data_IF_502127615301
#
_entry.id   IF_502127615301
#
_cell.length_a   1.000
_cell.length_b   1.000
_cell.length_c   1.000
_cell.angle_alpha   90.00
_cell.angle_beta   90.00
_cell.angle_gamma   90.00
#
_symmetry.space_group_name_H-M   'P 1'
#
loop_
_entity.id
_entity.type
_entity.pdbx_description
1 polymer ?
#
# COMPACT_ATOMS: atom_id res chain seq x y z
N UNK A 1 -2.04 -22.38 -26.51
CA UNK A 1 -0.50 -21.88 -25.81
C UNK A 1 -0.80 -21.30 -24.66
N UNK A 2 -0.15 -21.05 -23.50
CA UNK A 2 -0.06 -20.37 -22.32
C UNK A 2 0.36 -19.01 -22.91
N UNK A 3 0.23 -18.01 -22.99
CA UNK A 3 0.56 -16.67 -23.32
C UNK A 3 2.17 -16.00 -22.16
N UNK A 4 3.45 -16.76 -23.00
CA UNK A 4 4.70 -16.25 -22.11
C UNK A 4 4.73 -15.26 -21.52
N UNK A 5 4.25 -13.80 -21.48
CA UNK A 5 3.82 -12.73 -20.80
C UNK A 5 2.52 -12.68 -19.88
N UNK A 6 1.90 -13.80 -20.11
CA UNK A 6 0.89 -13.68 -18.91
C UNK A 6 1.79 -13.55 -17.12
N UNK A 7 1.05 -12.81 -16.71
CA UNK A 7 1.28 -13.24 -15.18
C UNK A 7 1.04 -14.43 -14.48
N UNK A 8 2.09 -15.36 -13.58
CA UNK A 8 1.39 -16.41 -12.53
C UNK A 8 -0.47 -15.94 -11.96
N UNK A 9 -1.14 -16.69 -12.07
CA UNK A 9 -2.39 -16.50 -11.22
C UNK A 9 -2.08 -16.43 -9.55
N UNK A 10 -1.13 -16.67 -9.12
CA UNK A 10 -0.32 -16.34 -7.46
C UNK A 10 -0.01 -14.68 -7.51
N UNK A 11 0.34 -14.40 -8.64
CA UNK A 11 0.56 -12.94 -8.34
C UNK A 11 -0.49 -12.08 -8.26
N UNK A 12 -1.40 -12.37 -9.25
CA UNK A 12 -3.08 -11.74 -9.46
C UNK A 12 -3.50 -12.19 -7.99
N UNK A 13 -3.57 -12.65 -7.66
CA UNK A 13 -3.86 -13.07 -6.33
C UNK A 13 -3.45 -12.76 -4.95
N UNK A 14 -1.67 -12.40 -4.57
CA UNK A 14 -1.09 -11.68 -4.03
C UNK A 14 -1.74 -9.77 -4.15
N UNK A 15 -1.65 -9.73 -5.52
CA UNK A 15 -2.22 -8.27 -6.08
C UNK A 15 -3.65 -7.55 -5.11
N UNK A 16 -4.76 -8.75 -5.46
CA UNK A 16 -5.91 -8.92 -4.93
C UNK A 16 -6.32 -8.48 -3.44
N UNK A 17 -5.17 -9.44 -2.92
CA UNK A 17 -5.27 -9.66 -1.41
C UNK A 17 -3.93 -8.59 -0.54
N UNK A 18 -3.58 -7.76 -1.07
CA UNK A 18 -2.51 -6.85 -0.81
C UNK A 18 -3.97 -5.59 -0.53
N UNK A 19 -4.27 -5.75 -1.90
CA UNK A 19 -5.67 -4.67 -2.02
C UNK A 19 -6.61 -4.66 -0.90
N UNK A 20 -7.29 -5.83 -1.02
CA UNK A 20 -8.05 -6.31 0.52
C UNK A 20 -7.71 -5.97 1.92
N UNK A 21 -6.07 -5.88 2.17
CA UNK A 21 -5.51 -5.67 3.41
C UNK A 21 -5.17 -4.24 3.54
N UNK A 22 -5.25 -2.97 2.23
CA UNK A 22 -5.49 -1.89 2.24
C UNK A 22 -6.80 -1.63 2.79
N UNK A 23 -7.79 -2.10 2.03
CA UNK A 23 -9.26 -1.49 2.87
C UNK A 23 -9.46 -1.84 3.88
N UNK A 24 -8.51 -2.93 4.41
CA UNK A 24 -9.04 -3.19 6.16
C UNK A 24 -8.38 -2.30 6.95
N UNK A 25 -7.02 -1.64 6.28
CA UNK A 25 -6.25 -0.92 6.83
C UNK A 25 -7.18 0.57 7.06
N UNK A 26 -8.07 0.81 6.18
CA UNK A 26 -8.71 2.19 5.83
C UNK A 26 -9.66 2.35 6.94
N UNK A 27 -10.34 1.10 7.04
CA UNK A 27 -11.38 0.47 7.63
C UNK A 27 -10.84 0.66 9.21
N UNK A 28 -10.51 0.48 9.56
CA UNK A 28 -9.17 0.18 10.98
C UNK A 28 -9.62 1.48 11.60
N UNK A 29 -10.45 1.58 13.00
CA UNK A 29 -10.21 2.03 13.73
C UNK A 29 -9.36 2.82 14.90
N UNK A 30 -8.35 1.09 14.87
CA UNK A 30 -6.88 1.51 16.33
C UNK A 30 -5.90 1.02 15.49
N UNK A 31 -5.25 2.30 15.50
CA UNK A 31 -3.76 3.04 15.18
C UNK A 31 -3.11 1.49 14.72
N UNK A 32 -2.83 0.64 16.08
CA UNK A 32 -2.05 -0.80 15.78
C UNK A 32 -2.75 -1.70 14.77
N UNK A 33 -3.86 -1.66 14.58
CA UNK A 33 -4.57 -2.63 13.78
C UNK A 33 -4.69 -1.62 12.41
N UNK A 34 -4.37 -0.81 12.33
CA UNK A 34 -4.27 -0.37 10.74
C UNK A 34 -2.85 -0.09 10.57
N UNK A 35 -1.81 0.08 11.26
CA UNK A 35 -0.43 -0.03 10.88
C UNK A 35 0.04 -1.52 10.67
N UNK A 36 -0.25 -2.15 11.47
CA UNK A 36 -0.44 -4.39 10.79
C UNK A 36 -1.10 -4.22 9.03
N UNK A 37 -2.13 -4.03 9.44
CA UNK A 37 -2.95 -4.07 7.82
C UNK A 37 -2.08 -4.06 6.92
N UNK A 38 -1.45 -2.23 6.94
CA UNK A 38 -0.98 -1.99 5.73
C UNK A 38 0.11 -2.65 5.23
N UNK A 39 0.87 -2.88 6.63
CA UNK A 39 2.51 -3.54 6.41
C UNK A 39 1.98 -4.64 5.94
N UNK A 40 0.93 -5.91 6.06
CA UNK A 40 0.78 -6.82 5.74
C UNK A 40 0.06 -7.05 4.11
N UNK A 41 -0.29 -5.34 3.67
CA UNK A 41 -0.43 -5.26 2.19
C UNK A 41 0.78 -4.67 1.55
N UNK A 42 1.43 -4.29 1.93
CA UNK A 42 3.45 -4.55 1.45
C UNK A 42 3.72 -5.25 1.48
N UNK A 43 3.75 -6.50 2.67
CA UNK A 43 4.29 -7.76 2.57
C UNK A 43 3.74 -8.57 1.30
N UNK A 44 2.20 -8.72 0.93
CA UNK A 44 1.52 -9.69 -0.32
C UNK A 44 1.80 -8.65 -1.36
N UNK A 45 2.11 -7.16 -1.87
CA UNK A 45 2.57 -6.90 -3.26
C UNK A 45 3.66 -7.22 -2.96
N UNK A 46 4.80 -7.58 -2.10
CA UNK A 46 5.99 -7.82 -2.11
C UNK A 46 5.36 -9.13 -2.65
N UNK A 47 5.02 -10.33 -1.97
CA UNK A 47 4.99 -11.38 -3.09
C UNK A 47 4.11 -11.87 -4.29
N UNK A 48 3.54 -10.86 -4.33
CA UNK A 48 2.97 -10.93 -5.95
C UNK A 48 4.34 -10.57 -7.29
N UNK A 49 5.07 -9.75 -6.83
CA UNK A 49 6.18 -9.39 -7.34
C UNK A 49 7.32 -10.66 -7.29
N UNK A 50 7.74 -11.57 -6.36
CA UNK A 50 8.42 -12.25 -6.22
C UNK A 50 7.55 -13.53 -7.15
N UNK A 51 6.47 -14.04 -6.84
CA UNK A 51 5.66 -14.87 -7.66
C UNK A 51 5.94 -14.76 -8.80
N UNK A 52 5.96 -13.45 -9.70
CA UNK A 52 5.79 -13.28 -11.17
C UNK A 52 7.32 -13.00 -11.72
N UNK A 53 8.84 -12.91 -10.52
CA UNK A 53 10.06 -13.02 -11.06
C UNK A 53 10.82 -14.05 -10.43
N UNK A 54 10.48 -14.40 -9.32
CA UNK A 54 11.34 -15.63 -8.60
C UNK A 54 11.62 -16.80 -9.60
N UNK A 55 12.82 -17.27 -10.21
CA UNK A 55 13.16 -18.74 -10.75
C UNK A 55 12.70 -19.72 -10.02
N UNK A 56 11.99 -20.87 -9.62
CA UNK A 56 11.87 -21.75 -8.91
C UNK A 56 13.23 -22.56 -8.42
N UNK A 57 13.96 -21.94 -7.15
CA UNK A 57 15.04 -22.62 -7.11
C UNK A 57 14.91 -23.72 -6.58
N UNK A 58 15.59 -25.18 -6.77
CA UNK A 58 16.03 -26.41 -7.06
C UNK A 58 15.67 -26.50 -5.32
N UNK A 59 14.90 -27.50 -5.13
CA UNK A 59 14.67 -27.43 -3.23
C UNK A 59 15.15 -28.12 -2.57
N UNK A 60 17.02 -27.81 -2.85
CA UNK A 60 18.02 -28.29 -2.40
C UNK A 60 18.10 -26.87 -0.62
N UNK A 61 17.86 -27.39 0.69
CA UNK A 61 17.87 -26.53 1.55
C UNK A 61 18.88 -24.86 1.72
N UNK A 62 17.95 -24.16 1.51
CA UNK A 62 18.66 -22.63 1.16
C UNK A 62 17.24 -22.38 2.66
N UNK A 63 18.06 -21.54 3.79
CA UNK A 63 17.57 -20.61 4.61
C UNK A 63 16.48 -20.07 4.06
N UNK A 64 15.16 -20.08 4.75
CA UNK A 64 14.47 -19.45 4.59
C UNK A 64 14.26 -18.27 4.25
N UNK A 65 14.93 -17.36 3.45
CA UNK A 65 14.98 -16.23 3.56
C UNK A 65 13.94 -14.76 3.70
N UNK A 66 13.50 -14.05 4.30
CA UNK A 66 12.83 -13.01 4.68
C UNK A 66 12.52 -12.18 2.97
N UNK A 67 10.94 -12.53 3.09
CA UNK A 67 10.59 -11.75 1.59
C UNK A 67 10.65 -10.48 1.50
N UNK A 68 11.37 -9.77 1.89
CA UNK A 68 12.11 -8.10 2.04
C UNK A 68 13.82 -8.92 1.66
N UNK A 69 14.22 -9.80 2.10
CA UNK A 69 15.51 -9.81 1.43
C UNK A 69 15.32 -10.30 0.09
N UNK A 70 14.32 -11.53 -0.30
CA UNK A 70 14.57 -11.74 -1.94
C UNK A 70 14.26 -10.49 -2.60
N UNK A 71 13.33 -9.45 -1.86
CA UNK A 71 12.35 -8.86 -3.40
C UNK A 71 13.61 -7.79 -3.31
N UNK A 72 15.31 -7.41 -2.62
CA UNK A 72 16.05 -6.83 -3.05
C UNK A 72 16.59 -7.46 -3.88
N UNK A 73 16.63 -9.01 -3.61
CA UNK A 73 17.84 -9.52 -4.93
C UNK A 73 16.72 -9.77 -6.26
N UNK A 74 15.56 -9.70 -6.47
CA UNK A 74 14.80 -9.92 -7.63
C UNK A 74 14.39 -8.77 -7.95
N UNK A 75 13.87 -7.71 -7.48
CA UNK A 75 14.09 -6.21 -7.53
C UNK A 75 14.33 -5.13 -7.04
N UNK A 76 15.89 -5.27 -7.43
CA UNK A 76 16.98 -3.91 -6.82
C UNK A 76 16.43 -2.93 -6.36
N UNK A 77 15.78 -2.13 -7.66
CA UNK A 77 14.89 -1.05 -7.70
C UNK A 77 14.06 -0.63 -6.82
N UNK A 78 13.60 -1.78 -6.10
CA UNK A 78 12.78 -1.26 -4.77
C UNK A 78 13.44 -1.98 -3.62
N UNK A 79 15.05 -1.93 -3.43
CA UNK A 79 15.56 -2.66 -2.06
C UNK A 79 15.64 -0.95 -1.22
N UNK A 80 15.10 -0.18 -1.38
CA UNK A 80 14.75 0.92 -0.70
C UNK A 80 13.83 0.95 0.47
N UNK A 81 12.40 0.70 -0.89
CA UNK A 81 11.07 0.03 -0.14
C UNK A 81 11.02 -0.91 0.39
N UNK A 82 11.80 -2.35 0.20
CA UNK A 82 12.25 -3.45 0.91
C UNK A 82 12.59 -3.24 2.22
N UNK A 83 14.53 -2.25 2.42
CA UNK A 83 14.66 -1.78 4.05
C UNK A 83 13.75 -1.09 4.73
N UNK A 84 12.60 -0.18 4.28
CA UNK A 84 11.81 0.71 4.66
C UNK A 84 10.55 -0.42 5.67
N UNK A 85 9.93 -1.20 4.80
CA UNK A 85 9.29 -2.49 5.33
C UNK A 85 9.87 -3.34 6.04
N UNK A 86 11.25 -3.47 6.10
CA UNK A 86 11.84 -4.43 6.74
C UNK A 86 12.47 -4.17 8.22
N UNK A 87 12.23 -2.64 8.37
CA UNK A 87 12.64 -2.27 9.40
C UNK A 87 11.12 -1.76 10.04
N UNK A 88 9.96 -2.00 9.81
CA UNK A 88 9.04 -1.79 10.19
C UNK A 88 8.40 -3.20 11.11
N UNK A 89 8.89 -4.31 11.06
CA UNK A 89 8.74 -5.54 11.01
C UNK A 89 8.72 -5.84 12.69
N UNK A 90 8.89 -5.23 13.64
CA UNK A 90 8.65 -4.87 14.86
C UNK A 90 7.77 -4.44 15.56
N UNK A 91 7.75 -3.17 14.56
CA UNK A 91 6.20 -2.62 15.22
C UNK A 91 5.23 -3.07 15.04
N UNK A 92 5.24 -4.07 13.84
CA UNK A 92 3.64 -4.85 13.56
C UNK A 92 3.67 -6.31 14.23
N UNK A 93 4.92 -6.74 14.87
CA UNK A 93 4.77 -7.69 15.15
C UNK A 93 4.19 -6.97 16.73
N UNK A 94 4.79 -6.08 17.91
CA UNK A 94 4.24 -5.44 18.81
C UNK A 94 2.69 -5.17 18.81
N UNK A 95 2.17 -4.46 17.57
CA UNK A 95 0.58 -4.20 17.53
C UNK A 95 -0.03 -5.52 17.06
N UNK A 96 0.30 -6.14 16.28
CA UNK A 96 -0.20 -7.67 16.52
C UNK A 96 -0.40 -8.75 17.77
N UNK A 97 0.67 -8.42 18.78
CA UNK A 97 0.53 -8.72 20.19
C UNK A 97 -0.27 -7.96 21.51
N UNK A 98 -1.40 -6.43 20.66
CA UNK A 98 -1.85 -6.11 21.01
C UNK A 98 -1.14 -4.70 22.01
N UNK A 99 0.10 -4.30 21.78
CA UNK A 99 0.54 -2.96 21.92
C UNK A 99 -0.04 -2.29 21.38
N UNK A 100 -1.40 -0.62 22.83
CA UNK A 100 -1.79 0.15 22.01
C UNK A 100 -0.75 1.41 22.16
N UNK A 101 1.09 1.28 22.57
CA UNK A 101 2.02 2.08 22.64
C UNK A 101 2.65 2.03 21.47
N UNK A 102 2.65 0.99 20.85
CA UNK A 102 3.66 0.61 19.69
C UNK A 102 3.99 1.30 18.61
N UNK A 103 2.64 1.94 18.21
CA UNK A 103 2.81 2.58 17.31
C UNK A 103 1.57 3.86 17.21
N UNK A 104 2.07 5.23 16.98
CA UNK A 104 1.00 6.35 16.51
C UNK A 104 0.47 6.39 15.76
N UNK A 105 -1.01 7.47 15.86
CA UNK A 105 -1.96 7.79 14.53
C UNK A 105 -1.38 7.82 13.27
N UNK A 106 -0.49 8.64 13.11
CA UNK A 106 0.73 9.32 12.66
C UNK A 106 1.51 8.29 11.45
N UNK A 107 1.74 7.75 12.49
CA UNK A 107 2.92 6.37 11.75
C UNK A 107 1.74 5.50 11.29
N UNK A 108 0.40 5.16 11.72
CA UNK A 108 -0.45 3.95 11.17
C UNK A 108 -1.00 5.00 9.65
N UNK A 109 -1.51 6.06 9.72
CA UNK A 109 -1.68 6.65 8.18
C UNK A 109 -0.72 6.85 7.49
N UNK A 110 0.63 7.15 7.78
CA UNK A 110 1.70 7.29 7.10
C UNK A 110 2.01 6.17 6.66
N UNK A 111 2.04 4.86 6.88
CA UNK A 111 2.45 3.72 6.69
C UNK A 111 1.57 2.87 5.72
N UNK A 112 0.26 3.64 6.12
CA UNK A 112 -1.41 3.46 4.82
C UNK A 112 -0.86 3.77 3.85
N UNK A 113 0.00 5.33 3.06
CA UNK A 113 0.13 5.83 2.44
C UNK A 113 1.21 5.25 1.82
N UNK A 114 2.23 4.77 2.23
CA UNK A 114 3.14 3.98 2.03
C UNK A 114 3.15 2.67 1.06
N UNK A 115 2.53 2.03 2.16
CA UNK A 115 1.72 0.49 1.60
C UNK A 115 1.30 0.91 0.32
N UNK A 116 0.14 1.56 0.29
CA UNK A 116 -0.59 2.23 -1.23
C UNK A 116 0.32 2.76 -2.21
N UNK A 117 1.68 3.81 -2.20
CA UNK A 117 2.49 3.93 -3.17
C UNK A 117 3.25 2.60 -3.82
N UNK A 118 3.57 1.70 -2.77
CA UNK A 118 4.43 0.66 -2.94
C UNK A 118 3.16 -0.52 -3.76
N UNK A 119 2.37 -1.03 -3.53
CA UNK A 119 1.39 -1.43 -4.06
C UNK A 119 1.44 -0.69 -6.18
N UNK A 120 1.20 0.35 -5.95
CA UNK A 120 1.09 0.49 -7.34
C UNK A 120 2.71 0.97 -8.11
N UNK A 121 3.85 0.48 -7.14
CA UNK A 121 5.15 0.62 -7.87
C UNK A 121 5.01 -0.90 -8.59
N UNK A 122 4.48 -2.06 -7.84
CA UNK A 122 4.56 -3.45 -8.09
C UNK A 122 3.94 -3.44 -9.12
N UNK A 123 2.66 -3.10 -9.13
CA UNK A 123 1.64 -2.60 -10.30
C UNK A 123 2.75 -2.24 -11.44
N UNK A 124 3.13 -1.08 -11.83
CA UNK A 124 4.02 -0.83 -12.24
C UNK A 124 5.52 -1.69 -12.80
N UNK A 125 5.85 -2.51 -12.05
CA UNK A 125 7.00 -2.86 -12.39
C UNK A 125 6.63 -4.41 -13.10
N UNK A 126 5.13 -4.99 -12.89
CA UNK A 126 4.59 -5.71 -13.41
C UNK A 126 4.21 -5.31 -14.82
N UNK A 127 4.46 -4.45 -15.33
CA UNK A 127 4.19 -4.31 -16.20
C UNK A 127 2.51 -3.53 -16.57
N UNK A 128 1.52 -3.54 -15.15
CA UNK A 128 0.27 -2.84 -15.03
C UNK A 128 0.09 -1.67 -14.55
N UNK A 129 -0.81 -1.37 -15.68
CA UNK A 129 -1.85 -0.40 -14.86
C UNK A 129 -1.82 0.44 -13.27
N UNK A 130 -1.10 1.13 -13.07
CA UNK A 130 -1.53 1.43 -10.98
C UNK A 130 -3.06 1.67 -11.07
N UNK A 131 -3.35 1.16 -9.93
CA UNK A 131 -4.82 1.35 -9.09
C UNK A 131 -4.74 3.31 -8.95
N UNK A 132 -5.70 3.48 -8.68
CA UNK A 132 -5.71 5.13 -8.44
C UNK A 132 -5.58 5.43 -7.24
N UNK A 133 -4.43 6.35 -7.06
CA UNK A 133 -4.02 6.48 -5.99
C UNK A 133 -4.84 6.79 -4.27
N UNK A 134 -5.01 6.18 -3.01
CA UNK A 134 -5.56 6.85 -1.99
C UNK A 134 -5.72 8.54 -2.12
N UNK A 135 -4.84 9.30 -2.28
CA UNK A 135 -4.21 10.54 -2.21
C UNK A 135 -5.27 11.49 -3.14
N UNK A 136 -5.46 10.88 -4.02
CA UNK A 136 -6.59 11.49 -5.27
C UNK A 136 -7.94 10.85 -5.14
N UNK A 137 -8.14 9.85 -4.26
CA UNK A 137 -8.87 9.82 -3.74
C UNK A 137 -10.02 10.82 -2.86
N UNK A 138 -8.96 11.26 -1.88
CA UNK A 138 -9.31 12.47 -0.70
C UNK A 138 -9.60 13.69 -1.54
N UNK A 139 -9.29 13.75 -2.60
CA UNK A 139 -9.48 15.38 -3.29
C UNK A 139 -10.83 15.16 -4.41
N UNK A 140 -11.71 14.67 -3.50
CA UNK A 140 -13.03 15.04 -4.22
C UNK A 140 -13.28 16.38 -4.49
N UNK A 141 -14.33 16.49 -5.59
CA UNK A 141 -14.45 17.62 -6.46
C UNK A 141 -14.71 18.54 -5.24
N UNK A 142 -13.65 19.57 -5.48
CA UNK A 142 -13.93 21.03 -4.39
C UNK A 142 -15.14 21.37 -4.56
N UNK A 143 -15.45 21.85 -3.17
CA UNK A 143 -16.51 22.54 -2.80
C UNK A 143 -16.42 23.90 -3.79
N UNK A 144 -17.20 23.93 -4.08
CA UNK A 144 -17.73 25.36 -5.19
C UNK A 144 -17.84 26.35 -4.26
N UNK A 145 -16.91 27.01 -3.69
CA UNK A 145 -17.47 28.28 -2.94
C UNK A 145 -18.26 28.75 -3.82
N UNK A 146 -19.80 28.89 -3.44
CA UNK A 146 -20.44 29.94 -3.89
C UNK A 146 -20.48 31.40 -3.25
N UNK A 147 -19.81 32.23 -3.54
CA UNK A 147 -19.85 32.95 -2.68
C UNK A 147 -21.14 33.80 -3.66
N UNK A 148 -21.86 33.66 -3.10
CA UNK A 148 -23.51 34.55 -3.03
C UNK A 148 -23.22 35.97 -3.15
N UNK A 149 -22.90 36.67 -4.05
CA UNK A 149 -22.52 38.27 -4.16
C UNK A 149 -23.84 38.77 -3.79
N UNK A 150 -23.94 39.23 -2.86
CA UNK A 150 -25.14 39.91 -2.51
C UNK A 150 -25.21 41.10 -2.05
N UNK A 151 -25.50 42.11 -3.65
CA UNK A 151 -25.75 43.11 -4.22
C UNK A 151 -26.53 43.97 -3.13
N UNK A 152 -26.05 44.95 -2.50
CA UNK A 152 -27.22 45.98 -1.80
C UNK A 152 -27.62 47.04 -2.73
N UNK A 153 -29.18 46.97 -2.72
CA UNK A 153 -29.83 47.99 -3.07
C UNK A 153 -29.75 48.68 -2.23
N UNK A 154 -29.36 50.18 -2.50
CA UNK A 154 -29.57 50.90 -1.76
C UNK A 154 -30.68 52.20 -2.70
N UNK A 155 -32.07 52.01 -1.93
CA UNK A 155 -33.10 53.07 -2.48
C UNK A 155 -32.57 54.31 -1.72
N UNK A 156 -32.50 55.25 -2.70
CA UNK A 156 -32.85 56.65 -2.10
C UNK A 156 -34.06 57.32 -2.82
N UNK A 157 -34.63 57.51 -1.34
CA UNK A 157 -35.73 58.40 -1.62
C UNK A 157 -35.56 59.42 -0.88
N UNK A 158 -36.03 60.55 -1.63
CA UNK A 158 -36.33 61.94 -1.32
C UNK A 158 -36.71 62.30 -0.13
#
# INVERSE_FOLDING_TARGET
MPNPYALPATTHSYLARSAESLSEAISATEAPTRYACAHVAALRAAAALLAARAQPAPARRRPQKNAWVLLTEVAPELAEWARFFAAGAGKRAAAEAGSTRAVTEREADDLVRDADRFLGLVEESLGMTRHVPLEATVTGPGRRDTAGGRAGRRDHVA
#
